data_IF_094074942895
#
_entry.id   IF_094074942895
#
_cell.length_a   1.000
_cell.length_b   1.000
_cell.length_c   1.000
_cell.angle_alpha   90.00
_cell.angle_beta   90.00
_cell.angle_gamma   90.00
#
_symmetry.space_group_name_H-M   'P 1'
#
loop_
_entity.id
_entity.type
_entity.pdbx_description
1 polymer ?
#
# COMPACT_ATOMS: atom_id res chain seq x y z
N UNK A 1 -21.96 -31.50 16.93
CA UNK A 1 -21.76 -29.77 17.69
C UNK A 1 -20.20 -29.54 17.08
N UNK A 2 -20.29 -28.62 15.81
CA UNK A 2 -18.66 -28.16 15.26
C UNK A 2 -18.85 -26.30 15.75
N UNK A 3 -17.27 -26.74 16.21
CA UNK A 3 -16.69 -25.97 16.98
C UNK A 3 -16.16 -24.13 15.96
N UNK A 4 -17.41 -23.57 15.63
CA UNK A 4 -16.57 -22.32 14.66
C UNK A 4 -15.63 -21.72 15.14
N UNK A 5 -14.80 -21.95 14.59
CA UNK A 5 -13.34 -21.32 14.90
C UNK A 5 -13.68 -19.88 14.18
N UNK A 6 -14.07 -18.53 15.44
CA UNK A 6 -14.23 -17.38 14.40
C UNK A 6 -12.58 -16.97 14.20
N UNK A 7 -12.63 -15.88 13.08
CA UNK A 7 -11.27 -15.61 12.20
C UNK A 7 -10.24 -14.90 13.80
N UNK A 8 -9.17 -15.63 13.75
CA UNK A 8 -8.17 -14.86 14.62
C UNK A 8 -7.92 -13.62 13.85
N UNK A 9 -8.50 -12.85 15.28
CA UNK A 9 -7.96 -11.37 15.06
C UNK A 9 -6.40 -11.26 15.25
N UNK A 10 -5.83 -10.49 14.32
CA UNK A 10 -4.48 -10.45 14.69
C UNK A 10 -4.64 -9.47 15.88
N UNK A 11 -3.48 -9.47 16.83
CA UNK A 11 -3.14 -8.77 18.08
C UNK A 11 -3.34 -7.43 17.46
N UNK A 12 -3.48 -6.41 17.97
CA UNK A 12 -2.77 -5.27 18.12
C UNK A 12 -1.56 -5.31 17.70
N UNK A 13 -0.77 -4.19 16.69
CA UNK A 13 0.53 -4.28 16.85
C UNK A 13 0.81 -3.80 17.88
N UNK A 14 1.94 -4.65 18.99
CA UNK A 14 2.33 -4.06 20.15
C UNK A 14 3.40 -2.70 19.77
N UNK A 15 3.40 -1.77 20.68
CA UNK A 15 4.02 -0.62 19.90
C UNK A 15 5.68 -0.72 20.42
N UNK A 16 6.27 -0.61 19.66
CA UNK A 16 7.69 -1.03 19.89
C UNK A 16 8.53 -0.16 21.17
N UNK A 17 9.31 -0.55 22.28
CA UNK A 17 9.13 0.14 23.06
C UNK A 17 10.32 1.65 22.94
N UNK A 18 10.23 2.48 23.54
CA UNK A 18 10.54 3.68 23.35
C UNK A 18 12.24 3.81 23.74
N UNK A 19 13.41 3.85 23.18
CA UNK A 19 14.94 3.31 24.14
C UNK A 19 14.78 4.35 24.80
N UNK A 20 16.09 3.99 25.90
CA UNK A 20 16.20 4.48 27.46
C UNK A 20 16.54 5.87 27.11
N UNK A 21 16.37 7.11 27.61
CA UNK A 21 16.91 8.74 27.10
C UNK A 21 18.41 8.80 27.93
N UNK A 22 18.94 9.19 26.74
CA UNK A 22 20.23 9.29 26.93
C UNK A 22 20.66 10.58 27.82
N UNK A 23 21.13 10.89 29.02
CA UNK A 23 21.47 11.86 29.79
C UNK A 23 21.93 13.33 29.42
N UNK A 24 21.90 13.82 28.64
CA UNK A 24 22.13 15.29 27.15
C UNK A 24 22.37 16.24 28.57
N UNK A 25 23.47 17.16 27.81
CA UNK A 25 23.31 18.30 28.94
C UNK A 25 22.04 19.20 28.34
N UNK A 26 21.52 20.20 29.28
CA UNK A 26 20.51 21.22 29.15
C UNK A 26 20.24 22.16 27.77
N UNK A 27 21.73 22.44 27.32
CA UNK A 27 22.31 23.07 26.33
C UNK A 27 22.11 22.30 24.85
N UNK A 28 22.87 21.21 24.81
CA UNK A 28 22.60 20.23 23.91
C UNK A 28 20.94 19.77 23.72
N UNK A 29 20.58 20.01 24.18
CA UNK A 29 18.64 19.53 24.30
C UNK A 29 18.17 20.56 23.46
N UNK A 30 18.15 21.53 23.63
CA UNK A 30 17.79 23.23 23.51
C UNK A 30 18.24 23.11 21.98
N UNK A 31 19.40 22.86 21.38
CA UNK A 31 19.92 22.75 20.25
C UNK A 31 19.25 21.50 19.20
N UNK A 32 19.05 21.08 19.74
CA UNK A 32 18.24 19.83 19.48
C UNK A 32 16.91 19.69 18.83
N UNK A 33 16.27 20.54 19.84
CA UNK A 33 15.33 21.18 20.03
C UNK A 33 14.91 22.35 18.68
N UNK A 34 15.40 23.00 18.86
CA UNK A 34 15.70 24.46 17.85
C UNK A 34 15.88 23.29 16.58
N UNK A 35 16.96 22.59 16.35
CA UNK A 35 16.89 21.75 15.06
C UNK A 35 15.89 21.16 14.41
N UNK A 36 15.02 20.66 15.67
CA UNK A 36 13.69 19.90 15.64
C UNK A 36 12.86 21.23 15.43
N UNK A 37 12.33 21.97 15.50
CA UNK A 37 11.72 23.16 15.23
C UNK A 37 11.31 23.49 13.77
N UNK A 38 12.76 23.53 13.61
CA UNK A 38 13.60 24.34 11.99
C UNK A 38 13.34 22.77 10.86
N UNK A 39 13.26 21.57 10.82
CA UNK A 39 13.42 20.59 10.64
C UNK A 39 11.60 20.17 10.20
N UNK A 40 10.78 20.44 11.00
CA UNK A 40 9.57 20.59 11.55
C UNK A 40 8.71 22.39 10.50
N UNK A 41 9.32 22.97 10.13
CA UNK A 41 9.56 24.74 9.62
C UNK A 41 8.37 24.90 10.51
N UNK A 42 9.03 25.12 11.73
CA UNK A 42 8.12 26.47 12.90
C UNK A 42 9.19 26.77 13.51
N UNK A 43 8.75 28.00 13.89
CA UNK A 43 9.84 29.40 14.63
C UNK A 43 9.98 28.32 16.01
N UNK A 44 11.38 28.77 16.00
CA UNK A 44 12.32 28.37 17.29
C UNK A 44 12.06 29.00 18.63
N UNK A 45 10.91 29.46 18.94
CA UNK A 45 11.06 30.10 19.71
C UNK A 45 11.20 29.74 21.17
N UNK A 46 11.88 30.26 22.15
CA UNK A 46 12.72 30.23 23.18
C UNK A 46 11.65 29.62 24.20
N UNK A 47 10.29 29.51 24.37
CA UNK A 47 9.18 29.07 25.00
C UNK A 47 8.94 27.22 24.02
N UNK A 48 9.11 27.51 22.69
CA UNK A 48 8.78 26.15 22.15
C UNK A 48 9.97 25.37 22.37
N UNK A 49 11.32 25.74 22.17
CA UNK A 49 12.25 25.22 22.59
C UNK A 49 12.31 24.64 23.81
N UNK A 50 12.55 25.52 25.20
CA UNK A 50 11.81 24.92 26.89
C UNK A 50 11.30 23.59 26.34
N UNK A 51 9.50 24.00 25.82
CA UNK A 51 8.66 22.56 25.69
C UNK A 51 9.41 21.67 24.99
N UNK A 52 10.17 21.40 23.74
CA UNK A 52 10.80 20.19 23.11
C UNK A 52 12.34 19.85 23.87
N UNK A 53 12.87 20.73 24.83
CA UNK A 53 13.75 19.79 25.06
C UNK A 53 13.92 18.80 25.74
N UNK A 54 12.68 18.54 26.46
CA UNK A 54 12.72 16.95 27.32
C UNK A 54 12.81 16.11 26.32
N UNK A 55 12.33 16.30 25.10
CA UNK A 55 11.28 14.99 24.32
C UNK A 55 12.64 14.77 23.54
N UNK A 56 13.36 15.82 22.96
CA UNK A 56 14.85 15.38 21.82
C UNK A 56 15.57 13.99 21.92
N UNK A 57 15.71 13.77 23.18
CA UNK A 57 16.53 12.94 23.32
C UNK A 57 15.60 11.33 22.84
N UNK A 58 14.69 11.02 22.97
CA UNK A 58 13.66 9.81 23.33
C UNK A 58 13.34 9.55 21.84
N UNK A 59 13.82 10.21 20.45
CA UNK A 59 13.43 9.70 19.11
C UNK A 59 14.27 9.93 18.27
N UNK A 60 14.90 8.77 18.42
CA UNK A 60 15.63 8.44 16.66
C UNK A 60 15.63 9.07 15.47
N UNK A 61 15.94 9.13 15.03
CA UNK A 61 15.09 10.27 13.39
C UNK A 61 15.10 9.64 12.61
N UNK A 62 15.12 8.06 12.44
CA UNK A 62 14.59 7.15 11.82
C UNK A 62 13.36 6.35 12.11
N UNK A 63 13.18 6.62 13.54
CA UNK A 63 11.84 5.65 14.34
C UNK A 63 10.80 6.10 13.45
N UNK A 64 9.36 5.18 13.77
CA UNK A 64 8.28 4.90 13.66
C UNK A 64 7.77 6.25 14.67
N UNK A 65 8.19 6.60 15.65
CA UNK A 65 8.02 7.24 16.66
C UNK A 65 8.25 9.12 16.58
N UNK A 66 9.05 8.90 15.83
CA UNK A 66 10.10 10.16 15.30
C UNK A 66 9.21 11.15 14.19
N UNK A 67 8.53 10.14 12.93
CA UNK A 67 7.84 10.55 12.06
C UNK A 67 6.55 10.79 12.72
N UNK A 68 6.06 10.36 13.71
CA UNK A 68 4.60 10.52 14.38
C UNK A 68 4.84 11.74 15.10
N UNK A 69 6.01 12.09 15.76
CA UNK A 69 6.69 13.38 16.84
C UNK A 69 6.55 14.04 16.06
N UNK A 70 7.39 14.33 14.70
CA UNK A 70 7.16 15.37 13.66
C UNK A 70 5.65 15.76 13.52
N UNK A 71 5.31 15.25 13.13
CA UNK A 71 3.59 15.22 12.87
C UNK A 71 2.72 15.37 13.89
N UNK A 72 3.38 15.42 15.05
CA UNK A 72 2.68 16.41 16.75
C UNK A 72 3.54 17.91 16.27
N UNK A 73 4.63 18.07 16.39
CA UNK A 73 5.19 19.07 16.53
C UNK A 73 4.69 20.39 15.08
N UNK A 74 4.39 19.59 14.32
CA UNK A 74 3.85 20.66 13.02
C UNK A 74 2.50 21.31 13.14
N UNK A 75 2.01 20.51 13.57
CA UNK A 75 0.53 20.51 14.37
C UNK A 75 0.61 21.76 15.82
N UNK A 76 1.65 22.39 16.35
CA UNK A 76 2.09 22.93 17.71
C UNK A 76 1.58 22.06 19.04
N UNK A 77 1.63 20.74 19.03
CA UNK A 77 1.29 19.76 20.09
C UNK A 77 2.63 19.19 20.43
N UNK A 78 2.42 19.14 21.62
CA UNK A 78 3.93 18.10 22.55
C UNK A 78 4.09 17.34 21.98
N UNK A 79 4.99 16.38 21.70
CA UNK A 79 5.34 15.02 21.56
C UNK A 79 4.93 14.18 22.91
N UNK A 80 4.24 13.71 23.69
CA UNK A 80 3.68 13.12 24.73
C UNK A 80 4.03 11.56 24.30
N UNK A 81 4.50 10.76 25.28
CA UNK A 81 4.26 9.10 25.20
C UNK A 81 2.65 8.93 24.64
N UNK A 82 2.00 9.39 25.60
CA UNK A 82 0.55 9.39 25.57
C UNK A 82 -0.24 9.52 24.00
N UNK A 83 0.50 10.51 24.03
CA UNK A 83 0.22 11.20 22.68
C UNK A 83 0.69 10.72 21.67
N UNK A 84 1.83 10.24 21.35
CA UNK A 84 2.71 9.02 20.73
C UNK A 84 1.59 8.00 20.34
N UNK A 85 1.16 7.17 21.23
CA UNK A 85 0.67 5.93 21.44
C UNK A 85 -0.76 6.30 20.75
N UNK A 86 -1.26 7.30 21.11
CA UNK A 86 -2.74 7.78 21.02
C UNK A 86 -3.10 8.13 19.23
N UNK A 87 -1.76 8.33 18.68
CA UNK A 87 -1.52 8.73 17.42
C UNK A 87 -1.13 7.65 16.62
N UNK A 88 -0.23 6.47 17.26
CA UNK A 88 0.14 5.26 15.90
C UNK A 88 -1.28 4.84 16.01
N UNK A 89 -1.96 4.55 17.23
CA UNK A 89 -3.31 4.05 17.51
C UNK A 89 -4.40 3.96 16.21
N UNK A 90 -4.70 5.32 16.12
CA UNK A 90 -5.55 6.03 15.46
C UNK A 90 -4.98 6.08 14.31
N UNK A 91 -3.55 5.95 13.54
CA UNK A 91 -3.32 5.58 12.32
C UNK A 91 -3.29 4.18 11.97
N UNK A 92 -2.65 3.35 12.98
CA UNK A 92 -3.23 1.63 12.62
C UNK A 92 -4.81 1.73 12.28
N UNK A 93 -5.70 2.10 13.08
CA UNK A 93 -6.92 1.72 13.25
C UNK A 93 -7.55 2.25 11.29
N UNK A 94 -7.41 3.93 11.06
CA UNK A 94 -7.33 4.21 9.98
C UNK A 94 -6.75 3.33 8.67
N UNK A 95 -5.79 2.97 8.57
CA UNK A 95 -5.28 1.89 7.70
C UNK A 95 -5.87 0.63 7.67
N UNK A 96 -5.79 0.19 8.82
CA UNK A 96 -7.28 -1.06 8.94
C UNK A 96 -8.17 -0.87 8.08
N UNK A 97 -9.18 0.10 8.80
CA UNK A 97 -10.25 0.88 7.74
C UNK A 97 -10.45 1.06 6.43
N UNK A 98 -8.83 1.48 6.10
CA UNK A 98 -8.97 1.73 4.46
C UNK A 98 -8.68 0.22 4.20
N UNK A 99 -7.80 -0.25 4.29
CA UNK A 99 -7.23 -1.81 3.92
C UNK A 99 -9.03 -2.71 4.05
N UNK A 100 -9.76 -2.70 4.71
CA UNK A 100 -11.27 -3.28 4.64
C UNK A 100 -12.08 -2.70 3.71
N UNK A 101 -12.15 -1.50 3.78
CA UNK A 101 -12.78 -0.28 2.34
C UNK A 101 -12.25 -1.13 0.62
N UNK A 102 -11.04 -1.22 1.20
CA UNK A 102 -10.18 -1.92 -0.14
C UNK A 102 -10.89 -3.00 -0.76
N UNK A 103 -10.32 -4.14 0.42
CA UNK A 103 -11.09 -5.52 0.62
C UNK A 103 -12.49 -5.40 0.41
N UNK A 104 -13.50 -4.86 0.82
CA UNK A 104 -15.01 -4.84 0.63
C UNK A 104 -15.45 -3.92 -1.06
N UNK A 105 -14.56 -3.44 -1.35
CA UNK A 105 -14.95 -2.70 -2.84
C UNK A 105 -14.16 -3.57 -3.85
N UNK A 106 -13.21 -4.89 -3.74
CA UNK A 106 -12.99 -5.71 -4.16
C UNK A 106 -14.01 -6.83 -4.20
N UNK A 107 -14.86 -7.44 -2.93
CA UNK A 107 -15.74 -7.99 -2.98
C UNK A 107 -17.18 -7.94 -3.55
N UNK A 108 -17.01 -6.23 -3.30
CA UNK A 108 -18.50 -5.72 -3.83
C UNK A 108 -18.25 -5.66 -5.65
N UNK A 109 -17.10 -5.55 -6.24
CA UNK A 109 -16.72 -5.10 -7.31
C UNK A 109 -17.55 -6.28 -8.44
N UNK A 110 -18.33 -6.34 -9.18
CA UNK A 110 -18.86 -7.62 -9.99
C UNK A 110 -17.58 -8.05 -10.94
N UNK A 111 -17.74 -9.05 -10.16
CA UNK A 111 -16.51 -10.30 -10.90
C UNK A 111 -17.22 -10.14 -12.58
N UNK A 112 -16.26 -9.47 -13.72
CA UNK A 112 -16.94 -10.00 -14.86
C UNK A 112 -15.98 -10.99 -15.19
N UNK A 113 -16.66 -11.68 -15.41
CA UNK A 113 -16.57 -13.73 -15.97
C UNK A 113 -16.76 -12.76 -17.05
N UNK A 114 -15.59 -13.23 -18.12
CA UNK A 114 -16.20 -12.90 -19.77
C UNK A 114 -16.45 -14.63 -20.70
N UNK A 115 -17.62 -14.50 -21.48
CA UNK A 115 -17.88 -15.39 -22.46
C UNK A 115 -16.71 -15.72 -23.25
N UNK A 116 -16.87 -16.99 -23.47
CA UNK A 116 -16.36 -18.13 -24.25
C UNK A 116 -15.74 -17.17 -25.38
N UNK A 117 -16.68 -16.55 -26.45
CA UNK A 117 -16.41 -15.73 -27.55
C UNK A 117 -15.36 -14.58 -27.22
N UNK A 118 -15.75 -13.42 -25.53
CA UNK A 118 -15.24 -12.69 -25.14
C UNK A 118 -13.32 -13.03 -24.78
N UNK A 119 -13.36 -14.28 -24.72
CA UNK A 119 -12.37 -15.12 -24.26
C UNK A 119 -11.30 -15.51 -25.40
N UNK A 120 -12.08 -16.14 -26.31
CA UNK A 120 -11.92 -16.22 -27.83
C UNK A 120 -10.48 -14.75 -28.47
N UNK A 121 -11.78 -14.03 -28.41
CA UNK A 121 -10.89 -12.34 -29.02
C UNK A 121 -10.58 -11.74 -28.46
N UNK A 122 -9.83 -11.96 -26.83
CA UNK A 122 -8.73 -11.67 -26.55
C UNK A 122 -7.33 -12.05 -26.35
N UNK A 123 -7.59 -13.28 -26.58
CA UNK A 123 -6.64 -14.48 -26.66
C UNK A 123 -5.75 -14.33 -28.40
N UNK A 124 -6.93 -14.16 -29.06
CA UNK A 124 -6.56 -14.09 -30.49
C UNK A 124 -5.82 -12.69 -30.43
N UNK A 125 -6.51 -11.73 -29.76
CA UNK A 125 -5.68 -10.40 -30.25
C UNK A 125 -4.68 -10.33 -29.71
N UNK A 126 -4.51 -10.56 -28.59
CA UNK A 126 -2.77 -10.75 -27.89
C UNK A 126 -2.22 -11.46 -28.87
N UNK A 127 -2.41 -12.89 -29.72
CA UNK A 127 -1.32 -13.16 -30.06
C UNK A 127 -1.27 -12.43 -31.50
N UNK A 128 -2.48 -12.04 -32.09
CA UNK A 128 -1.86 -10.98 -32.97
C UNK A 128 -1.15 -9.81 -32.83
N UNK A 129 -1.42 -9.03 -31.51
CA UNK A 129 -0.34 -8.00 -30.96
C UNK A 129 1.03 -8.39 -30.67
N UNK A 130 1.28 -9.74 -30.74
CA UNK A 130 2.72 -10.31 -30.15
C UNK A 130 3.42 -10.82 -31.42
N UNK A 131 2.31 -11.31 -32.83
CA UNK A 131 3.30 -11.61 -34.08
C UNK A 131 3.52 -10.18 -34.94
N UNK A 132 2.78 -9.56 -34.81
CA UNK A 132 2.88 -7.94 -35.16
C UNK A 132 4.18 -6.95 -34.29
N UNK A 133 4.35 -7.13 -33.05
CA UNK A 133 5.49 -6.44 -32.14
C UNK A 133 6.39 -7.05 -31.61
N UNK A 134 6.63 -8.51 -31.70
CA UNK A 134 7.38 -9.14 -31.35
C UNK A 134 7.17 -9.27 -29.67
N UNK A 135 6.48 -8.51 -29.18
CA UNK A 135 6.30 -8.62 -28.10
C UNK A 135 4.44 -8.61 -27.62
N UNK A 136 4.25 -8.85 -25.94
CA UNK A 136 3.46 -8.97 -25.67
C UNK A 136 2.09 -7.64 -25.67
N UNK A 137 1.35 -7.53 -25.30
CA UNK A 137 0.39 -5.96 -25.21
C UNK A 137 0.82 -5.53 -23.53
N UNK A 138 0.72 -4.36 -23.15
CA UNK A 138 0.67 -4.20 -21.78
C UNK A 138 -0.94 -4.61 -21.29
N UNK A 139 -1.04 -4.25 -19.77
CA UNK A 139 -2.63 -4.18 -19.80
C UNK A 139 -3.48 -3.30 -19.90
N UNK A 140 -2.91 -1.94 -20.27
CA UNK A 140 -3.04 -0.74 -20.58
C UNK A 140 -3.45 -0.35 -22.14
N UNK A 141 -2.85 -1.51 -22.99
CA UNK A 141 -3.44 -1.27 -24.18
C UNK A 141 -4.25 -2.42 -24.35
N UNK A 142 -4.52 -3.48 -23.64
CA UNK A 142 -6.27 -4.22 -23.41
C UNK A 142 -6.95 -3.64 -23.36
N UNK A 143 -6.94 -2.43 -22.20
CA UNK A 143 -7.84 -1.80 -21.82
C UNK A 143 -8.44 -1.03 -22.97
N UNK A 144 -7.28 -0.34 -23.84
CA UNK A 144 -7.52 0.92 -24.94
C UNK A 144 -8.31 0.12 -25.90
N UNK A 145 -7.81 -0.76 -26.43
CA UNK A 145 -8.42 -1.56 -27.45
C UNK A 145 -9.76 -2.17 -27.27
N UNK A 146 -10.00 -2.78 -25.76
CA UNK A 146 -11.56 -3.43 -25.67
C UNK A 146 -12.84 -2.01 -24.98
N UNK A 147 -12.12 -0.94 -24.66
CA UNK A 147 -12.65 -0.08 -24.28
C UNK A 147 -13.36 -0.28 -22.37
N UNK A 148 -12.34 -1.30 -22.00
CA UNK A 148 -12.61 -1.44 -20.70
C UNK A 148 -12.33 -0.39 -19.36
N UNK A 149 -12.71 -0.53 -18.29
CA UNK A 149 -12.44 0.48 -16.90
C UNK A 149 -11.05 -0.65 -16.80
N UNK A 150 -10.07 0.18 -16.42
CA UNK A 150 -9.01 -0.35 -15.14
C UNK A 150 -9.43 -1.96 -14.59
N UNK A 151 -10.93 -1.67 -13.90
CA UNK A 151 -11.26 -3.02 -12.69
C UNK A 151 -11.71 -3.90 -13.69
N UNK A 152 -12.39 -3.47 -14.80
CA UNK A 152 -12.89 -4.65 -15.56
C UNK A 152 -11.64 -5.76 -16.69
N UNK A 153 -10.49 -4.94 -17.10
CA UNK A 153 -9.42 -5.49 -17.49
C UNK A 153 -8.57 -6.14 -16.87
N UNK A 154 -8.26 -5.32 -15.26
CA UNK A 154 -7.76 -6.57 -13.99
C UNK A 154 -8.33 -7.56 -13.68
N UNK A 155 -10.04 -7.82 -13.68
CA UNK A 155 -10.98 -8.96 -13.63
C UNK A 155 -10.73 -10.07 -14.77
N UNK A 156 -11.16 -9.23 -15.54
CA UNK A 156 -10.75 -10.27 -16.91
C UNK A 156 -9.50 -11.15 -17.67
N UNK A 157 -8.57 -10.41 -17.50
CA UNK A 157 -7.00 -10.97 -17.74
C UNK A 157 -6.61 -11.77 -16.64
N UNK A 158 -7.60 -11.69 -15.11
CA UNK A 158 -7.06 -12.66 -14.14
C UNK A 158 -7.52 -13.95 -14.35
N UNK A 159 -8.81 -13.73 -14.79
CA UNK A 159 -10.12 -14.75 -15.01
C UNK A 159 -9.46 -15.81 -16.15
N UNK A 160 -9.07 -15.09 -17.40
CA UNK A 160 -8.45 -15.79 -18.53
C UNK A 160 -7.24 -16.46 -18.08
N UNK A 161 -6.19 -15.60 -17.36
CA UNK A 161 -5.43 -16.62 -17.13
C UNK A 161 -5.78 -17.77 -15.88
N UNK A 162 -6.61 -17.70 -14.99
CA UNK A 162 -6.84 -18.80 -14.29
C UNK A 162 -7.56 -19.79 -14.94
N UNK A 163 -7.90 -19.34 -16.45
CA UNK A 163 -9.17 -20.32 -17.07
C UNK A 163 -7.88 -20.66 -18.50
N UNK A 164 -6.78 -20.78 -18.11
CA UNK A 164 -5.44 -20.92 -19.39
C UNK A 164 -5.78 -20.52 -20.18
N UNK A 165 -6.94 -19.43 -20.70
CA UNK A 165 -6.70 -18.74 -22.30
C UNK A 165 -5.80 -17.74 -22.31
N UNK A 166 -5.03 -16.95 -20.90
CA UNK A 166 -4.28 -16.08 -21.24
C UNK A 166 -3.14 -16.64 -20.10
N UNK A 167 -1.71 -15.93 -20.69
CA UNK A 167 -0.97 -16.12 -19.66
C UNK A 167 0.37 -14.84 -19.10
N UNK A 168 0.83 -14.44 -18.21
CA UNK A 168 2.49 -13.36 -18.17
C UNK A 168 2.74 -13.68 -17.17
N UNK A 169 3.97 -12.95 -16.85
CA UNK A 169 5.11 -12.85 -15.91
C UNK A 169 4.52 -11.56 -14.71
N UNK A 170 6.01 -11.32 -14.41
CA UNK A 170 6.31 -10.60 -13.73
C UNK A 170 6.51 -8.93 -14.76
N UNK A 171 7.30 -9.72 -15.65
CA UNK A 171 8.15 -8.52 -16.48
C UNK A 171 6.71 -7.81 -17.20
N UNK A 172 7.40 -6.83 -17.59
CA UNK A 172 6.66 -5.83 -18.78
C UNK A 172 6.61 -6.47 -19.98
N UNK A 173 4.88 -6.23 -20.44
CA UNK A 173 4.61 -6.71 -22.28
C UNK A 173 5.22 -8.45 -22.03
N UNK A 174 4.88 -8.89 -20.98
CA UNK A 174 5.26 -10.51 -20.83
C UNK A 174 3.27 -11.52 -21.36
N UNK A 175 2.56 -10.54 -21.77
CA UNK A 175 1.18 -11.20 -22.15
C UNK A 175 1.27 -11.85 -22.73
N UNK A 176 0.74 -12.82 -22.94
CA UNK A 176 0.51 -13.97 -24.02
C UNK A 176 -0.96 -14.31 -24.08
N UNK A 177 -0.92 -15.16 -25.51
CA UNK A 177 -2.49 -16.46 -25.57
C UNK A 177 -1.52 -17.43 -25.01
N UNK A 178 -2.98 -18.11 -23.97
CA UNK A 178 -2.62 -19.29 -23.08
C UNK A 178 -2.63 -20.71 -24.30
N UNK A 179 -2.11 -21.76 -23.45
CA UNK A 179 -2.44 -23.25 -24.45
C UNK A 179 -4.21 -23.42 -24.85
N UNK A 180 -5.08 -22.71 -24.12
CA UNK A 180 -6.24 -23.41 -25.02
C UNK A 180 -6.47 -22.64 -26.06
N UNK A 181 -5.59 -21.93 -26.64
CA UNK A 181 -6.04 -21.44 -27.86
C UNK A 181 -5.96 -22.91 -28.72
N UNK A 182 -4.51 -23.27 -28.53
CA UNK A 182 -4.31 -24.90 -29.42
C UNK A 182 -4.41 -25.96 -29.65
N UNK A 183 -5.91 -26.21 -28.71
CA UNK A 183 -6.54 -27.32 -28.68
C UNK A 183 -7.45 -27.24 -29.93
N UNK A 184 -8.21 -26.60 -30.86
CA UNK A 184 -9.01 -26.65 -31.59
C UNK A 184 -8.95 -27.00 -33.09
N UNK A 185 -7.30 -27.25 -32.98
CA UNK A 185 -6.30 -27.63 -34.80
C UNK A 185 -5.57 -28.55 -34.37
N UNK A 186 -6.29 -29.72 -33.92
CA UNK A 186 -5.66 -30.81 -34.46
C UNK A 186 -6.79 -32.06 -35.35
N UNK A 187 -7.16 -31.98 -36.29
CA UNK A 187 -7.31 -33.13 -37.26
C UNK A 187 -6.58 -34.41 -36.56
#
# INVERSE_FOLDING_TARGET
>A
MESSQGPVSKPPPIPPRIPHRPDLPQEEREQLAAEWLERCHQAATPERIAELAPYTPEFPKESVYARLADELVRNRVSPSNTKLKRLFMKKGRLHQKQAKRRKRRRAESPVFEPTEEQASDVAHWVNEYRERNGEGPTWSEVQAHFEWTSLQTSSVIRTLKADHWLDFGLERRSLRAGECLFHGNRR
#
